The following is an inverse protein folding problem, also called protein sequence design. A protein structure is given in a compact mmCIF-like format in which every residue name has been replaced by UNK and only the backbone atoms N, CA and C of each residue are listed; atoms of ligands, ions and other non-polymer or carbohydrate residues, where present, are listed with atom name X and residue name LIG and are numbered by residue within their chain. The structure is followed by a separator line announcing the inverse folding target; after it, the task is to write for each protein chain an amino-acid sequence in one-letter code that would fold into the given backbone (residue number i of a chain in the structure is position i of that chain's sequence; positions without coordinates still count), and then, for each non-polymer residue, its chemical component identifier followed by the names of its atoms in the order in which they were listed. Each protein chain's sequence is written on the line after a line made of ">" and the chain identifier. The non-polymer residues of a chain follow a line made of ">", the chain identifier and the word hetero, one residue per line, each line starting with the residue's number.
data_IF_033289631238
#
_entry.id   IF_033289631238
#
_cell.length_a   1.000
_cell.length_b   1.000
_cell.length_c   1.000
_cell.angle_alpha   90.00
_cell.angle_beta   90.00
_cell.angle_gamma   90.00
#
_symmetry.space_group_name_H-M   'P 1'
#
loop_
_entity.id
_entity.type
_entity.pdbx_description
1 polymer ?
#
# COMPACT_ATOMS: atom_id res chain seq x y z
N UNK A 1 2.50 -18.00 4.67
CA UNK A 1 3.08 -16.73 5.68
C UNK A 1 4.42 -17.57 6.49
N UNK A 2 5.15 -16.40 7.02
CA UNK A 2 6.18 -16.50 7.47
C UNK A 2 6.07 -16.41 9.05
N UNK A 3 5.33 -14.81 9.08
CA UNK A 3 5.55 -14.50 10.68
C UNK A 3 4.38 -13.70 11.19
N UNK A 4 3.52 -13.74 11.83
CA UNK A 4 2.59 -12.24 12.46
C UNK A 4 3.51 -11.85 13.04
N UNK A 5 3.75 -10.37 13.44
CA UNK A 5 4.28 -9.28 14.42
C UNK A 5 3.85 -9.58 15.87
N UNK A 6 4.20 -9.89 17.25
CA UNK A 6 4.34 -10.06 18.14
C UNK A 6 3.23 -8.93 18.80
N UNK A 7 3.01 -7.41 18.29
CA UNK A 7 2.34 -6.43 18.38
C UNK A 7 1.39 -6.69 17.21
N UNK A 8 -0.01 -5.91 17.93
CA UNK A 8 -1.35 -5.63 17.04
C UNK A 8 -1.51 -3.79 17.21
N UNK A 9 -0.45 -3.46 17.18
CA UNK A 9 -1.03 -1.79 17.35
C UNK A 9 0.26 -1.43 17.07
N UNK A 10 0.40 -0.57 16.12
CA UNK A 10 1.30 0.23 15.25
C UNK A 10 1.29 1.79 16.21
N UNK A 11 2.10 2.48 17.03
CA UNK A 11 2.43 3.88 17.45
C UNK A 11 3.22 5.12 17.10
N UNK A 12 2.63 6.00 17.10
CA UNK A 12 3.71 7.25 17.55
C UNK A 12 4.82 7.08 18.75
N UNK A 13 5.95 7.85 18.65
CA UNK A 13 6.74 7.96 19.43
C UNK A 13 5.59 8.79 20.59
N UNK A 14 4.80 9.40 20.30
CA UNK A 14 3.91 10.28 21.69
C UNK A 14 2.80 9.38 22.68
N UNK A 15 2.92 7.62 22.06
CA UNK A 15 1.58 6.72 22.16
C UNK A 15 0.42 6.55 21.52
N UNK A 16 0.32 7.35 20.48
CA UNK A 16 -1.03 7.97 19.91
C UNK A 16 -0.88 6.60 18.75
N UNK A 17 -2.07 5.91 18.88
CA UNK A 17 -2.22 4.63 17.75
C UNK A 17 -2.42 4.97 16.26
N UNK A 18 -1.48 4.39 15.39
CA UNK A 18 -1.20 5.00 13.93
C UNK A 18 -2.64 3.77 13.32
N UNK A 19 -2.20 2.36 14.04
CA UNK A 19 -2.95 1.40 13.44
C UNK A 19 -3.38 0.32 14.39
N UNK A 20 -4.33 -0.06 14.51
CA UNK A 20 -5.26 -0.86 15.66
C UNK A 20 -5.50 -2.48 15.14
N UNK A 21 -4.94 -3.53 14.97
CA UNK A 21 -5.36 -4.55 14.44
C UNK A 21 -5.72 -5.44 15.30
N UNK A 22 -5.75 -4.92 16.81
CA UNK A 22 -6.45 -5.84 18.00
C UNK A 22 -8.22 -5.48 17.93
N UNK A 23 -8.40 -3.96 17.73
CA UNK A 23 -9.73 -3.89 17.13
C UNK A 23 -10.88 -4.87 16.24
N UNK A 24 -9.80 -5.38 15.53
CA UNK A 24 -10.80 -6.04 14.49
C UNK A 24 -10.99 -7.89 15.07
N UNK A 25 -10.49 -8.11 16.26
CA UNK A 25 -9.76 -9.87 16.48
C UNK A 25 -11.59 -9.96 16.38
N UNK A 26 -12.81 -9.60 16.85
CA UNK A 26 -13.66 -10.40 17.40
C UNK A 26 -14.36 -10.94 16.33
N UNK A 27 -13.79 -10.74 14.75
CA UNK A 27 -14.38 -11.37 13.64
C UNK A 27 -13.61 -12.52 13.52
N UNK A 28 -12.55 -12.88 14.64
CA UNK A 28 -11.96 -14.24 14.57
C UNK A 28 -12.53 -15.13 15.44
N UNK A 29 -13.44 -14.61 16.03
CA UNK A 29 -14.31 -15.83 17.39
C UNK A 29 -15.17 -17.02 16.96
N UNK A 30 -15.31 -16.69 15.39
CA UNK A 30 -15.81 -18.29 14.38
C UNK A 30 -17.85 -17.69 14.31
N UNK A 31 -17.88 -16.89 15.04
CA UNK A 31 -19.31 -16.86 14.32
C UNK A 31 -19.91 -16.02 13.32
N UNK A 32 -21.08 -16.40 12.81
CA UNK A 32 -21.97 -15.70 11.70
C UNK A 32 -22.73 -14.27 12.28
N UNK A 33 -22.52 -13.10 12.09
CA UNK A 33 -23.05 -11.81 12.58
C UNK A 33 -24.51 -12.04 11.13
N UNK A 34 -25.81 -11.82 11.65
CA UNK A 34 -26.73 -11.73 11.21
C UNK A 34 -26.79 -9.90 10.70
N UNK A 35 -26.06 -9.02 11.69
CA UNK A 35 -25.69 -7.86 10.75
C UNK A 35 -24.80 -7.33 9.72
N UNK A 36 -23.97 -8.53 9.28
CA UNK A 36 -23.03 -7.81 8.27
C UNK A 36 -23.18 -9.29 7.61
N UNK A 37 -23.15 -8.13 6.44
CA UNK A 37 -23.35 -8.85 4.96
C UNK A 37 -22.39 -10.26 4.79
N UNK A 38 -23.10 -11.87 4.21
CA UNK A 38 -22.39 -12.68 5.01
C UNK A 38 -20.55 -12.51 3.79
N UNK A 39 -21.05 -12.28 2.84
CA UNK A 39 -19.94 -12.11 1.53
C UNK A 39 -18.80 -11.01 2.22
N UNK A 40 -19.42 -9.82 2.66
CA UNK A 40 -18.28 -9.04 3.24
C UNK A 40 -17.90 -9.06 4.63
N UNK A 41 -18.34 -10.11 5.33
CA UNK A 41 -18.00 -10.98 6.84
C UNK A 41 -16.79 -11.97 5.89
N UNK A 42 -17.01 -12.86 5.14
CA UNK A 42 -15.88 -13.63 5.03
C UNK A 42 -15.13 -12.84 4.17
N UNK A 43 -15.02 -11.74 3.54
CA UNK A 43 -13.63 -10.67 3.16
C UNK A 43 -13.22 -9.91 4.22
N UNK A 44 -13.89 -9.49 5.20
CA UNK A 44 -13.67 -8.81 6.42
C UNK A 44 -12.42 -10.27 7.00
N UNK A 45 -13.05 -11.44 7.53
CA UNK A 45 -12.08 -12.16 7.79
C UNK A 45 -10.77 -12.65 7.29
N UNK A 46 -11.10 -12.47 5.86
CA UNK A 46 -9.69 -12.51 4.67
C UNK A 46 -8.93 -11.41 5.18
N UNK A 47 -9.22 -10.33 5.62
CA UNK A 47 -8.22 -9.00 5.93
C UNK A 47 -7.60 -9.37 6.71
N UNK A 48 -8.35 -10.23 8.06
CA UNK A 48 -7.41 -10.39 9.32
C UNK A 48 -6.32 -11.24 9.10
N UNK A 49 -6.07 -11.87 7.69
CA UNK A 49 -4.90 -12.53 7.86
C UNK A 49 -3.60 -10.80 7.53
N UNK A 50 -3.02 -10.65 8.77
CA UNK A 50 -2.27 -9.55 8.42
C UNK A 50 -1.23 -10.52 8.58
N UNK A 51 0.44 -10.03 7.98
CA UNK A 51 1.58 -10.39 8.51
C UNK A 51 2.70 -10.31 7.42
N UNK A 52 3.98 -10.89 7.80
CA UNK A 52 4.79 -11.09 6.62
C UNK A 52 4.53 -12.38 5.71
N UNK A 53 4.55 -12.26 4.61
CA UNK A 53 4.61 -13.48 3.51
C UNK A 53 5.75 -13.46 2.77
N UNK A 54 5.64 -14.57 2.11
CA UNK A 54 6.85 -15.02 1.10
C UNK A 54 5.76 -15.24 -0.35
N UNK A 55 6.05 -14.59 -0.93
CA UNK A 55 5.65 -14.55 -2.15
C UNK A 55 6.13 -15.56 -3.59
N UNK A 56 7.88 -15.22 -3.20
CA UNK A 56 8.61 -16.02 -4.20
C UNK A 56 9.43 -16.27 -3.45
N UNK A 57 9.79 -17.30 -3.29
CA UNK A 57 10.71 -18.19 -2.73
C UNK A 57 12.19 -17.24 -2.37
N UNK A 58 12.82 -16.75 -1.77
CA UNK A 58 14.01 -15.94 -0.99
C UNK A 58 13.86 -14.80 -2.07
N UNK A 59 12.90 -14.29 -2.29
CA UNK A 59 12.82 -13.56 -3.67
C UNK A 59 11.17 -12.39 -3.65
N UNK A 60 10.61 -12.57 -3.28
CA UNK A 60 9.87 -11.55 -3.30
C UNK A 60 8.68 -11.96 -1.52
N UNK A 61 8.55 -10.73 -0.88
CA UNK A 61 8.00 -10.46 0.19
C UNK A 61 7.07 -9.73 0.26
N UNK A 62 5.70 -9.70 1.02
CA UNK A 62 4.83 -8.49 1.57
C UNK A 62 4.22 -8.86 3.06
N UNK A 63 4.76 -7.31 3.59
CA UNK A 63 3.91 -7.03 4.80
C UNK A 63 2.42 -6.74 4.71
N UNK A 64 1.08 -7.28 5.00
CA UNK A 64 -0.19 -7.42 5.13
C UNK A 64 -0.51 -7.01 6.17
N UNK A 65 -1.34 -6.08 5.89
CA UNK A 65 -2.43 -5.66 7.03
C UNK A 65 -2.21 -4.75 8.56
N UNK A 66 -0.51 -4.43 7.73
CA UNK A 66 -0.24 -3.03 8.70
C UNK A 66 -0.62 -1.49 8.10
N UNK A 67 -1.16 -1.63 6.91
CA UNK A 67 -2.32 0.02 6.28
C UNK A 67 -3.47 -0.70 5.81
N UNK A 68 -4.08 0.04 4.66
CA UNK A 68 -4.84 -0.21 3.78
C UNK A 68 -3.94 -1.63 2.72
N UNK A 69 -3.23 -0.83 2.23
CA UNK A 69 -2.37 -1.41 1.47
C UNK A 69 -1.18 -2.03 1.86
N UNK A 70 -0.57 -3.07 0.85
CA UNK A 70 0.49 -3.99 1.22
C UNK A 70 1.95 -3.46 1.05
N UNK A 71 2.76 -3.31 1.47
CA UNK A 71 3.87 -3.00 1.06
C UNK A 71 5.36 -4.60 0.71
N UNK A 72 5.48 -4.44 -0.47
CA UNK A 72 6.32 -5.70 -1.10
C UNK A 72 7.84 -5.03 -1.12
N UNK A 73 8.46 -5.78 -0.40
CA UNK A 73 10.09 -5.45 -0.55
C UNK A 73 10.26 -6.93 -1.41
N UNK A 74 11.49 -6.57 -1.89
CA UNK A 74 12.03 -7.16 -3.37
C UNK A 74 13.25 -7.82 -3.10
N UNK A 75 14.11 -8.70 -2.94
CA UNK A 75 15.66 -9.56 -2.42
C UNK A 75 16.23 -8.90 -3.32
N UNK A 76 16.55 -7.66 -3.46
CA UNK A 76 18.24 -7.59 -4.60
C UNK A 76 19.70 -8.21 -4.27
N UNK A 77 20.50 -7.70 -4.87
CA UNK A 77 21.51 -8.31 -4.49
C UNK A 77 22.51 -7.50 -3.38
N UNK A 78 22.13 -6.39 -3.17
CA UNK A 78 22.59 -5.66 -1.66
C UNK A 78 21.25 -5.03 -0.70
N UNK A 79 20.49 -5.19 -1.09
CA UNK A 79 18.79 -4.88 0.05
C UNK A 79 18.14 -4.74 -0.86
N UNK A 80 16.97 -4.05 -0.16
CA UNK A 80 15.73 -4.36 -1.08
C UNK A 80 15.59 -2.89 -1.71
N UNK A 81 14.40 -3.50 -2.47
CA UNK A 81 13.03 -2.71 -3.53
C UNK A 81 12.40 -2.52 -2.77
N UNK A 82 12.02 -1.53 -2.33
CA UNK A 82 10.48 -1.39 -1.24
C UNK A 82 9.47 -0.99 -2.28
N UNK A 83 7.71 -1.74 -2.59
CA UNK A 83 7.13 -1.27 -2.98
C UNK A 83 5.92 -1.00 -2.24
N UNK A 84 5.26 0.17 -2.70
CA UNK A 84 4.08 0.90 -2.04
C UNK A 84 4.10 1.32 -0.72
N UNK A 85 5.09 2.47 -0.12
CA UNK A 85 5.37 2.38 1.31
C UNK A 85 4.53 3.10 2.17
N UNK A 86 2.96 2.00 2.24
CA UNK A 86 1.82 2.36 2.95
C UNK A 86 1.75 3.74 3.08
N UNK A 87 0.35 3.56 3.49
CA UNK A 87 -0.25 5.22 4.00
C UNK A 87 0.71 6.65 4.86
N UNK A 88 1.01 5.55 5.87
CA UNK A 88 1.91 6.35 7.19
C UNK A 88 3.80 6.33 7.19
N UNK A 89 3.62 6.69 7.37
CA UNK A 89 5.41 6.86 7.94
C UNK A 89 5.50 5.55 9.07
N UNK A 90 4.75 5.78 10.02
CA UNK A 90 5.01 4.72 11.28
C UNK A 90 4.66 3.48 10.78
N UNK A 91 3.54 3.27 9.95
CA UNK A 91 3.06 1.99 9.41
C UNK A 91 4.36 1.17 8.30
N UNK A 92 4.68 1.84 7.58
CA UNK A 92 5.94 2.13 6.45
C UNK A 92 7.13 1.38 6.88
N UNK A 93 7.52 2.13 8.46
CA UNK A 93 9.17 1.88 9.11
C UNK A 93 8.49 0.82 10.19
N UNK A 94 7.65 0.23 10.70
CA UNK A 94 7.24 -0.91 11.42
C UNK A 94 7.10 -1.96 10.55
N UNK A 95 6.70 -2.22 8.97
CA UNK A 95 6.71 -3.25 7.90
C UNK A 95 8.03 -3.72 7.81
N UNK A 96 9.23 -2.27 7.32
CA UNK A 96 10.82 -2.57 7.16
C UNK A 96 11.66 -3.32 8.54
N UNK A 97 11.05 -2.68 10.00
CA UNK A 97 11.92 -3.05 10.78
C UNK A 97 11.43 -4.79 11.07
N UNK A 98 10.29 -4.81 11.05
CA UNK A 98 9.66 -6.21 11.08
C UNK A 98 10.79 -7.20 9.75
N UNK A 99 10.12 -7.48 8.70
CA UNK A 99 10.94 -8.01 7.59
C UNK A 99 12.63 -8.04 8.11
N UNK A 100 13.40 -6.91 8.67
CA UNK A 100 14.58 -6.96 8.75
C UNK A 100 14.95 -8.29 10.47
N UNK A 101 13.91 -8.03 11.23
CA UNK A 101 13.91 -8.43 12.56
C UNK A 101 13.84 -10.30 11.91
N UNK A 102 12.93 -10.48 10.94
CA UNK A 102 12.48 -11.39 10.24
C UNK A 102 14.17 -12.31 9.41
N UNK A 103 14.11 -11.77 8.75
CA UNK A 103 14.71 -12.60 7.45
C UNK A 103 16.21 -11.62 7.17
N UNK A 104 16.60 -10.76 8.37
CA UNK A 104 18.02 -9.93 8.37
C UNK A 104 17.92 -8.81 7.69
N UNK A 105 18.15 -7.48 8.61
CA UNK A 105 18.99 -6.16 7.95
C UNK A 105 19.20 -6.01 6.37
N UNK A 106 19.01 -5.51 6.00
CA UNK A 106 19.24 -4.50 4.43
C UNK A 106 19.05 -3.18 4.35
N UNK A 107 20.12 -2.78 3.93
CA UNK A 107 19.41 -1.40 3.25
C UNK A 107 18.18 -1.06 2.11
N UNK A 108 17.68 -0.27 2.36
CA UNK A 108 16.85 0.02 1.14
C UNK A 108 17.51 0.53 -0.05
N UNK A 109 17.41 -0.13 -1.24
CA UNK A 109 18.45 0.50 -2.52
C UNK A 109 17.51 1.35 -3.25
N UNK A 110 15.89 0.62 -3.69
CA UNK A 110 15.18 1.41 -4.51
C UNK A 110 13.47 1.82 -3.36
N UNK A 111 12.38 2.86 -4.03
CA UNK A 111 11.12 2.68 -3.73
C UNK A 111 10.71 2.73 -5.34
N UNK A 112 9.79 1.62 -5.52
CA UNK A 112 9.00 2.16 -6.24
C UNK A 112 7.22 2.30 -6.48
N UNK A 113 6.80 3.12 -6.55
CA UNK A 113 5.44 3.96 -6.14
C UNK A 113 4.85 3.61 -7.50
N UNK A 114 4.09 2.13 -7.38
CA UNK A 114 2.92 1.68 -8.45
C UNK A 114 1.72 3.20 -9.20
N UNK A 115 1.12 3.86 -8.18
CA UNK A 115 0.27 4.82 -8.60
C UNK A 115 0.11 6.08 -7.65
N UNK A 116 -0.45 6.73 -8.04
CA UNK A 116 -0.81 7.99 -7.32
C UNK A 116 -1.72 8.37 -5.99
N UNK A 117 -2.08 7.20 -5.54
CA UNK A 117 -2.84 7.34 -4.41
C UNK A 117 -1.87 7.12 -2.72
N UNK A 118 -2.46 8.01 -2.01
CA UNK A 118 -1.96 7.88 -0.74
C UNK A 118 -1.21 6.99 0.10
N UNK A 119 -2.02 5.97 0.25
CA UNK A 119 -2.06 4.73 0.86
C UNK A 119 -0.77 4.08 0.07
N UNK A 120 -0.11 4.27 -1.17
CA UNK A 120 1.02 3.64 -1.79
C UNK A 120 2.22 4.76 -1.73
N UNK A 121 1.78 5.69 -0.98
CA UNK A 121 3.33 6.63 -1.28
C UNK A 121 3.45 7.22 0.25
N UNK A 122 2.45 7.71 0.56
CA UNK A 122 2.49 7.90 2.42
C UNK A 122 3.08 7.86 3.18
N UNK A 123 3.63 6.57 3.16
CA UNK A 123 4.65 6.41 4.42
C UNK A 123 6.31 6.10 4.18
N UNK A 124 6.74 7.07 2.57
CA UNK A 124 8.07 6.69 2.07
C UNK A 124 9.18 7.29 2.96
N UNK A 125 8.59 8.20 3.83
CA UNK A 125 9.47 8.98 4.78
C UNK A 125 10.13 7.58 5.68
N UNK A 126 9.07 6.40 5.78
CA UNK A 126 9.39 5.34 7.02
C UNK A 126 10.04 4.30 6.40
N UNK A 127 10.93 4.38 5.13
CA UNK A 127 11.76 3.43 4.53
C UNK A 127 13.34 3.90 3.39
N UNK A 128 12.95 5.16 3.48
CA UNK A 128 14.12 6.18 2.54
C UNK A 128 14.10 7.70 3.30
N UNK A 129 15.44 8.34 3.60
CA UNK A 129 15.57 9.51 3.53
C UNK A 129 15.41 10.42 2.63
N UNK A 130 15.02 11.44 2.66
CA UNK A 130 14.92 12.68 1.27
C UNK A 130 16.08 12.98 0.72
N UNK A 131 17.16 12.77 1.94
CA UNK A 131 18.53 13.37 1.32
C UNK A 131 18.99 12.24 0.64
N UNK A 132 19.05 10.87 0.96
CA UNK A 132 19.66 9.84 -0.02
C UNK A 132 19.06 10.22 -1.63
N UNK A 133 17.64 10.31 -1.49
CA UNK A 133 16.99 10.36 -2.86
C UNK A 133 17.79 11.44 -3.61
N UNK A 134 17.63 12.81 -3.12
CA UNK A 134 17.86 14.03 -3.44
C UNK A 134 19.77 13.54 -4.15
N UNK A 135 20.18 13.04 -3.59
CA UNK A 135 21.60 12.58 -3.80
C UNK A 135 21.81 11.70 -4.51
N UNK A 136 20.76 10.61 -5.24
CA UNK A 136 20.84 10.00 -6.05
C UNK A 136 21.19 8.21 -5.38
N UNK A 137 21.61 8.00 -4.49
CA UNK A 137 21.98 6.82 -4.07
C UNK A 137 20.65 6.09 -3.87
N UNK A 138 19.11 6.64 -3.39
CA UNK A 138 18.42 5.59 -3.72
C UNK A 138 17.23 6.43 -4.23
N UNK A 139 17.14 5.73 -5.88
CA UNK A 139 16.04 6.07 -6.90
C UNK A 139 14.56 5.88 -5.91
N UNK A 140 13.40 7.07 -6.01
CA UNK A 140 12.04 6.55 -6.04
C UNK A 140 11.64 6.89 -7.42
N UNK A 141 10.89 5.38 -7.92
CA UNK A 141 10.63 4.89 -9.42
C UNK A 141 9.50 5.27 -9.07
N UNK A 142 8.25 5.95 -10.47
CA UNK A 142 6.76 6.10 -10.46
C UNK A 142 6.54 6.55 -11.47
N UNK A 143 5.06 6.29 -12.20
CA UNK A 143 4.48 6.07 -13.54
C UNK A 143 4.63 7.68 -13.97
N UNK A 144 4.96 8.07 -15.39
CA UNK A 144 4.58 9.22 -15.70
C UNK A 144 3.81 10.00 -15.43
N UNK A 145 3.30 11.06 -15.23
CA UNK A 145 2.42 12.22 -14.33
C UNK A 145 2.09 12.23 -13.25
N UNK A 146 2.79 11.07 -12.70
CA UNK A 146 2.49 10.82 -10.56
C UNK A 146 2.46 12.27 -9.54
N UNK A 147 3.41 13.34 -9.92
CA UNK A 147 3.77 14.28 -9.04
C UNK A 147 1.96 14.83 -9.02
N UNK A 148 1.47 15.67 -10.86
CA UNK A 148 0.26 15.89 -10.70
C UNK A 148 -0.53 15.40 -10.34
N UNK A 149 -0.95 14.12 -10.63
CA UNK A 149 -1.95 13.76 -10.31
C UNK A 149 -2.13 13.41 -8.50
N UNK A 150 -1.34 13.16 -7.75
CA UNK A 150 -0.59 12.81 -6.02
C UNK A 150 -1.00 14.40 -5.77
N UNK A 151 -0.76 15.18 -5.45
CA UNK A 151 -1.34 16.69 -5.58
C UNK A 151 -2.42 17.29 -6.40
N UNK A 152 -2.89 16.97 -7.40
CA UNK A 152 -3.73 17.70 -7.51
C UNK A 152 -5.29 16.77 -7.18
N UNK A 153 -5.26 15.66 -6.87
CA UNK A 153 -6.61 14.67 -6.39
C UNK A 153 -6.79 15.35 -4.89
N UNK A 154 -5.46 15.71 -4.34
CA UNK A 154 -6.05 15.63 -2.49
C UNK A 154 -5.93 17.49 -2.37
N UNK A 155 -5.80 18.25 -3.45
CA UNK A 155 -5.88 19.72 -3.15
C UNK A 155 -6.98 20.24 -3.48
N UNK A 156 -7.31 20.45 -4.81
CA UNK A 156 -8.49 21.04 -5.43
C UNK A 156 -10.06 21.08 -4.80
N UNK A 157 -10.31 19.85 -4.43
CA UNK A 157 -11.50 19.59 -3.87
C UNK A 157 -11.00 19.20 -2.40
N UNK A 158 -9.91 18.90 -1.82
CA UNK A 158 -9.46 18.07 -0.82
C UNK A 158 -10.58 18.30 0.18
N UNK A 159 -11.00 19.35 0.91
CA UNK A 159 -12.33 19.85 1.93
C UNK A 159 -13.18 18.72 2.03
N UNK A 160 -13.68 18.96 0.34
CA UNK A 160 -14.84 17.97 0.50
C UNK A 160 -14.76 16.32 0.48
N UNK A 161 -13.78 15.87 -0.38
CA UNK A 161 -13.25 14.64 -0.42
C UNK A 161 -12.70 14.35 0.86
N UNK A 162 -12.43 14.74 1.95
CA UNK A 162 -11.85 14.49 3.02
C UNK A 162 -12.70 13.79 4.03
N UNK A 163 -14.45 14.72 3.79
CA UNK A 163 -15.59 15.09 4.75
C UNK A 163 -16.27 14.09 3.91
N UNK A 164 -16.08 13.64 3.01
CA UNK A 164 -16.94 12.54 2.38
C UNK A 164 -15.95 11.51 2.77
N UNK A 165 -14.96 11.09 2.87
CA UNK A 165 -14.23 9.86 3.47
C UNK A 165 -14.59 9.51 4.25
N UNK A 166 -15.04 10.25 5.51
CA UNK A 166 -15.64 10.03 6.99
C UNK A 166 -16.52 8.83 6.56
N UNK A 167 -17.41 9.17 5.68
CA UNK A 167 -18.36 8.12 5.45
C UNK A 167 -18.42 6.73 4.55
N UNK A 168 -17.49 7.08 3.33
CA UNK A 168 -16.99 5.83 2.73
C UNK A 168 -16.06 5.13 3.66
N UNK A 169 -15.40 5.86 4.53
CA UNK A 169 -14.36 4.84 5.15
C UNK A 169 -14.94 4.37 6.97
N UNK A 170 -16.28 5.12 6.83
CA UNK A 170 -16.38 4.51 8.23
C UNK A 170 -15.78 4.86 9.38
N UNK A 171 -14.46 6.00 9.20
CA UNK A 171 -13.75 5.86 10.32
C UNK A 171 -14.38 6.44 11.75
N UNK A 172 -15.56 7.13 11.76
CA UNK A 172 -16.00 7.34 13.41
C UNK A 172 -16.74 5.96 14.00
N UNK A 173 -17.08 5.40 13.00
CA UNK A 173 -17.76 4.28 13.43
C UNK A 173 -16.82 3.08 14.62
N UNK A 174 -17.83 2.51 15.50
CA UNK A 174 -17.34 1.87 16.32
C UNK A 174 -16.47 0.50 15.12
N UNK A 175 -15.38 -0.22 16.17
CA UNK A 175 -15.13 -1.35 15.38
C UNK A 175 -16.00 -2.85 15.76
N UNK A 176 -16.98 -3.12 15.27
CA UNK A 176 -17.97 -4.05 16.00
C UNK A 176 -18.63 -4.72 14.88
N UNK A 177 -19.98 -5.79 15.46
CA UNK A 177 -20.71 -6.27 14.06
C UNK A 177 -21.42 -5.32 13.80
N UNK A 178 -21.95 -3.99 14.45
CA UNK A 178 -23.19 -2.74 14.49
C UNK A 178 -22.33 -2.01 14.11
N UNK A 179 -21.04 -1.76 13.77
CA UNK A 179 -20.42 -0.81 12.94
C UNK A 179 -18.93 -1.27 11.77
N UNK A 180 -18.07 -0.26 12.02
CA UNK A 180 -17.40 -0.45 10.98
C UNK A 180 -16.69 -2.16 11.12
N UNK A 181 -16.61 -2.71 9.57
CA UNK A 181 -16.10 -4.11 9.43
C UNK A 181 -14.82 -4.50 8.74
N UNK A 182 -14.59 -3.09 7.79
CA UNK A 182 -13.91 -3.86 6.48
C UNK A 182 -13.86 -2.60 5.87
N UNK A 183 -12.80 -2.39 4.80
CA UNK A 183 -12.89 -1.86 3.66
C UNK A 183 -12.28 -2.19 2.31
N UNK A 184 -12.93 -3.77 2.18
CA UNK A 184 -12.40 -4.36 1.01
C UNK A 184 -11.33 -4.72 0.69
N UNK A 185 -10.47 -3.83 0.35
CA UNK A 185 -9.32 -4.16 -0.45
C UNK A 185 -8.25 -4.73 0.78
N UNK A 186 -8.45 -3.56 2.09
CA UNK A 186 -8.04 -4.09 3.42
C UNK A 186 -9.01 -3.59 4.89
N UNK A 187 -8.26 -3.30 5.59
CA UNK A 187 -8.82 -3.61 7.38
C UNK A 187 -9.30 -1.96 7.65
N UNK A 188 -8.70 -1.26 6.99
CA UNK A 188 -8.85 0.52 7.15
C UNK A 188 -7.40 1.10 6.58
N UNK A 189 -7.62 2.08 6.97
CA UNK A 189 -6.18 3.73 6.61
C UNK A 189 -5.56 3.54 7.77
N UNK A 190 -4.31 3.73 7.94
CA UNK A 190 -3.55 4.14 8.89
C UNK A 190 -3.71 5.44 9.36
N UNK A 191 -3.80 6.16 10.66
CA UNK A 191 -3.87 7.55 10.76
C UNK A 191 -2.77 8.35 11.41
N UNK A 192 -1.43 8.23 10.61
CA UNK A 192 -0.43 8.00 11.01
C UNK A 192 0.22 9.80 10.02
N UNK A 193 1.24 9.84 9.97
CA UNK A 193 2.38 10.43 9.37
C UNK A 193 2.62 10.20 7.97
N UNK A 194 1.73 11.00 6.86
CA UNK A 194 1.78 11.08 5.50
C UNK A 194 2.83 11.78 5.10
N UNK A 195 3.59 11.45 4.08
CA UNK A 195 4.71 12.32 3.58
C UNK A 195 4.68 11.52 1.81
N UNK A 196 5.08 13.17 0.65
CA UNK A 196 5.71 12.36 -0.06
C UNK A 196 6.63 12.94 -0.61
N UNK A 197 7.77 12.23 -1.22
CA UNK A 197 8.90 12.45 -1.75
C UNK A 197 9.05 12.66 -3.30
N UNK A 198 9.65 13.39 -3.86
CA UNK A 198 9.63 13.64 -5.26
C UNK A 198 10.28 12.56 -5.89
N UNK A 199 9.54 11.61 -7.42
CA UNK A 199 10.58 10.71 -7.61
C UNK A 199 11.47 11.26 -8.28
N UNK A 200 12.95 10.35 -8.42
CA UNK A 200 14.09 10.83 -8.93
C UNK A 200 13.85 10.27 -10.07
N UNK A 201 13.20 9.22 -10.72
CA UNK A 201 12.66 8.41 -12.07
C UNK A 201 11.73 8.17 -12.45
N UNK A 202 10.87 8.54 -13.78
CA UNK A 202 10.01 8.66 -14.12
C UNK A 202 9.86 7.33 -15.22
N UNK A 203 8.95 6.63 -15.01
CA UNK A 203 8.97 5.26 -15.99
C UNK A 203 7.93 5.99 -17.35
N UNK A 204 8.13 6.61 -18.75
CA UNK A 204 7.61 7.22 -19.20
C UNK A 204 7.27 6.84 -20.71
N UNK A 205 7.48 5.30 -21.00
CA UNK A 205 7.30 4.75 -21.87
C UNK A 205 5.99 3.70 -21.69
N UNK A 206 5.17 3.11 -23.04
CA UNK A 206 3.79 2.21 -22.46
C UNK A 206 4.80 1.38 -21.63
N UNK A 207 6.00 0.73 -22.47
CA UNK A 207 6.62 -0.84 -21.73
C UNK A 207 7.98 0.15 -21.32
N UNK A 208 8.49 0.42 -20.34
CA UNK A 208 9.78 0.06 -19.90
C UNK A 208 10.78 -0.76 -19.28
N UNK A 209 11.80 -1.47 -19.65
CA UNK A 209 12.47 -2.18 -18.99
C UNK A 209 13.48 -1.42 -18.45
N UNK A 210 13.53 -1.53 -16.58
CA UNK A 210 14.77 -1.08 -16.00
C UNK A 210 15.32 -2.18 -14.96
N UNK A 211 16.71 -2.25 -14.89
CA UNK A 211 16.82 -3.28 -13.79
C UNK A 211 18.08 -2.17 -13.07
N UNK A 212 17.46 -2.50 -11.12
CA UNK A 212 17.83 -2.12 -10.05
C UNK A 212 17.94 -3.39 -9.12
N UNK A 213 19.66 -2.86 -8.55
CA UNK A 213 20.06 -4.10 -7.58
C UNK A 213 19.97 -5.95 -8.05
N UNK A 214 20.30 -5.47 -9.64
CA UNK A 214 20.08 -6.94 -9.69
C UNK A 214 18.93 -7.63 -10.30
N UNK A 215 17.73 -7.13 -9.78
CA UNK A 215 16.35 -7.30 -10.80
C UNK A 215 15.94 -6.53 -12.04
N UNK A 216 15.87 -7.26 -12.45
CA UNK A 216 15.24 -6.82 -13.71
C UNK A 216 13.48 -6.66 -13.96
N UNK A 217 12.88 -5.48 -14.34
CA UNK A 217 11.42 -4.99 -13.82
C UNK A 217 11.51 -4.69 -15.30
N UNK A 218 9.95 -5.20 -16.00
CA UNK A 218 9.27 -4.58 -17.15
C UNK A 218 8.00 -3.55 -16.80
N UNK A 219 8.16 -2.35 -16.19
CA UNK A 219 7.21 -1.90 -16.00
C UNK A 219 6.34 -1.17 -17.10
N UNK A 220 4.61 -1.92 -17.36
CA UNK A 220 3.72 -1.41 -18.33
C UNK A 220 3.18 -0.24 -17.40
N UNK A 221 3.22 1.06 -18.22
CA UNK A 221 1.96 2.02 -17.26
C UNK A 221 0.73 1.67 -18.01
N UNK A 222 -0.34 1.90 -17.07
CA UNK A 222 -1.52 1.83 -17.08
C UNK A 222 -2.72 2.95 -16.57
N UNK A 223 -2.04 4.22 -17.11
CA UNK A 223 -3.05 5.59 -16.87
C UNK A 223 -4.28 5.08 -17.29
N UNK A 224 -5.53 6.05 -15.66
CA UNK A 224 -6.35 5.54 -15.57
C UNK A 224 -7.72 5.09 -15.80
N UNK A 225 -6.77 3.81 -15.23
CA UNK A 225 -7.59 2.86 -14.63
C UNK A 225 -7.64 2.87 -13.33
N UNK A 226 -7.09 1.98 -12.43
CA UNK A 226 -7.27 2.55 -10.95
C UNK A 226 -6.62 3.72 -10.66
N UNK A 227 -5.53 4.32 -11.32
CA UNK A 227 -4.76 5.75 -10.78
C UNK A 227 -4.95 6.13 -12.35
N UNK A 228 -5.01 7.37 -11.79
CA UNK A 228 -4.97 8.58 -13.59
C UNK A 228 -2.94 8.47 -13.83
N UNK A 229 -2.35 8.02 -12.62
CA UNK A 229 -0.79 7.63 -13.31
C UNK A 229 -0.44 6.53 -12.29
N UNK A 230 -0.67 5.35 -12.99
CA UNK A 230 -0.54 3.80 -12.65
C UNK A 230 0.35 3.16 -13.48
N UNK A 231 1.08 2.23 -12.75
CA UNK A 231 2.19 0.96 -13.92
C UNK A 231 2.21 -0.54 -13.11
N UNK A 232 1.70 -1.50 -13.62
CA UNK A 232 1.98 -2.50 -13.48
C UNK A 232 3.88 -3.16 -13.76
N UNK A 233 3.97 -4.03 -12.71
CA UNK A 233 5.39 -4.62 -12.59
C UNK A 233 5.74 -5.90 -13.26
N UNK A 234 6.37 -6.47 -13.96
CA UNK A 234 6.30 -7.95 -14.66
C UNK A 234 7.89 -8.16 -14.05
N UNK A 235 8.26 -9.21 -13.38
CA UNK A 235 9.27 -9.68 -12.67
C UNK A 235 9.96 -11.03 -13.86
N UNK A 236 10.70 -10.77 -14.72
CA UNK A 236 10.98 -12.18 -16.20
C UNK A 236 11.77 -12.95 -15.13
N UNK A 237 13.10 -12.49 -13.90
CA UNK A 237 13.56 -13.55 -13.47
C UNK A 237 12.56 -15.01 -12.81
N UNK A 238 11.53 -14.20 -12.40
CA UNK A 238 10.88 -14.87 -10.98
C UNK A 238 9.43 -15.05 -12.02
N UNK A 239 8.90 -14.78 -13.34
CA UNK A 239 7.85 -15.19 -13.70
C UNK A 239 7.21 -14.44 -12.91
N UNK A 240 6.87 -13.59 -12.36
CA UNK A 240 6.18 -13.02 -11.32
C UNK A 240 5.71 -11.75 -11.77
N UNK A 241 3.78 -11.24 -12.21
CA UNK A 241 3.52 -10.03 -12.15
C UNK A 241 2.85 -9.68 -10.88
N UNK A 242 3.32 -8.45 -10.52
CA UNK A 242 2.73 -7.45 -9.79
C UNK A 242 1.96 -6.40 -10.37
N UNK A 243 0.45 -6.49 -10.22
CA UNK A 243 -0.48 -5.66 -10.84
C UNK A 243 -1.11 -4.70 -9.91
N UNK A 244 0.04 -3.56 -9.63
CA UNK A 244 -0.44 -2.67 -9.24
C UNK A 244 -1.95 -2.60 -8.34
N UNK A 245 -2.74 -1.96 -8.68
CA UNK A 245 -3.64 -2.52 -7.85
C UNK A 245 -4.98 -1.88 -9.20
N UNK A 246 -5.01 -2.94 -10.69
CA UNK A 246 -5.71 -2.83 -11.74
C UNK A 246 -6.20 -4.45 -11.37
N UNK A 247 -5.43 -5.38 -10.30
CA UNK A 247 -6.48 -6.30 -10.23
C UNK A 247 -6.01 -7.12 -8.39
N UNK A 248 -7.21 -6.67 -7.84
CA UNK A 248 -7.58 -6.90 -7.11
C UNK A 248 -8.33 -7.73 -6.15
N UNK A 249 -8.36 -8.34 -4.89
CA UNK A 249 -9.37 -9.33 -4.41
C UNK A 249 -11.01 -9.23 -4.42
N UNK A 250 -11.20 -7.93 -5.39
CA UNK A 250 -12.55 -7.05 -5.61
C UNK A 250 -12.84 -6.65 -6.57
N UNK A 251 -14.17 -6.20 -7.16
CA UNK A 251 -14.27 -5.58 -8.25
C UNK A 251 -14.04 -3.78 -7.25
N UNK A 252 -13.37 -3.10 -8.21
CA UNK A 252 -12.69 -1.68 -7.85
C UNK A 252 -13.80 -1.23 -8.43
N UNK A 253 -13.40 0.70 -8.10
CA UNK A 253 -14.29 1.36 -8.05
C UNK A 253 -14.21 1.88 -9.48
N UNK A 254 -14.98 1.93 -9.91
CA UNK A 254 -14.89 2.76 -11.38
C UNK A 254 -15.09 4.43 -11.14
N UNK A 255 -16.21 4.96 -9.93
CA UNK A 255 -15.90 5.73 -9.01
C UNK A 255 -15.91 5.53 -7.71
N UNK A 256 -14.91 6.38 -7.08
CA UNK A 256 -15.16 6.00 -5.42
C UNK A 256 -16.02 7.01 -4.97
N UNK A 257 -16.59 6.82 -3.80
CA UNK A 257 -18.07 7.96 -3.52
C UNK A 257 -17.35 9.27 -2.66
N UNK A 258 -16.11 9.29 -1.95
CA UNK A 258 -15.43 10.02 -1.36
C UNK A 258 -15.48 11.25 -2.65
N UNK A 259 -15.48 10.75 -4.17
CA UNK A 259 -15.43 11.70 -5.06
C UNK A 259 -14.24 12.13 -5.76
N UNK A 260 -13.95 11.47 -7.17
CA UNK A 260 -13.05 11.53 -7.91
C UNK A 260 -13.16 12.03 -9.18
N UNK A 261 -12.54 12.31 -10.16
CA UNK A 261 -12.27 11.88 -11.67
C UNK A 261 -13.06 10.11 -11.90
N UNK A 262 -14.10 9.81 -12.85
CA UNK A 262 -14.70 8.38 -12.82
C UNK A 262 -13.12 8.15 -14.02
N UNK A 263 -13.01 7.06 -13.40
CA UNK A 263 -12.15 6.28 -14.17
C UNK A 263 -12.77 5.26 -15.67
N UNK A 264 -11.87 4.84 -16.56
CA UNK A 264 -12.22 4.58 -17.99
C UNK A 264 -12.25 3.50 -17.18
N UNK A 265 -13.66 2.09 -17.71
CA UNK A 265 -13.51 0.88 -17.53
C UNK A 265 -13.14 -0.09 -19.19
N UNK A 266 -12.74 0.80 -20.04
CA UNK A 266 -12.75 0.33 -21.15
C UNK A 266 -11.12 0.32 -21.43
N UNK A 267 -10.20 0.91 -21.46
CA UNK A 267 -8.96 1.20 -21.54
C UNK A 267 -8.27 0.13 -20.54
#
# INVERSE_FOLDING_TARGET
>A
MIAVPPYKQILKEDGTVVWDMESYQWLLNGEDFESIHPSLQRQAVLNMAYGLYEVVPDRIYQVRGYDLANISFIKGDRGWIVFDPLTAKETARAALDFINDQLGERPVTAVVISHSHADHFGGIRGVVDEADVSRGKVPVIAPVGFMDHAVSENVYAGNAMNRRLFYQYGVLLSRSPFGHVDQSIGKNTAAGTTGLIPPSRIISKPIEKITIDGIEMECQNTPGTEAPAEMNTWFPQFKTFWAAENITGTIHNIYTLRGALIRDPLE
#
